data_IF_519136881006
#
_entry.id   IF_519136881006
#
_cell.length_a   1.000
_cell.length_b   1.000
_cell.length_c   1.000
_cell.angle_alpha   90.00
_cell.angle_beta   90.00
_cell.angle_gamma   90.00
#
_symmetry.space_group_name_H-M   'P 1'
#
loop_
_entity.id
_entity.type
_entity.pdbx_description
1 polymer ?
#
# COMPACT_ATOMS: atom_id res chain seq x y z
N UNK A 1 8.56 12.45 -8.54
CA UNK A 1 8.54 10.61 -8.41
C UNK A 1 8.09 9.79 -9.47
N UNK A 2 8.46 8.70 -9.39
CA UNK A 2 7.43 7.54 -10.32
C UNK A 2 7.60 6.04 -9.50
N UNK A 3 6.78 5.25 -9.85
CA UNK A 3 6.24 4.11 -9.05
C UNK A 3 6.23 2.87 -9.88
N UNK A 4 7.44 1.85 -9.17
CA UNK A 4 6.79 0.60 -10.69
C UNK A 4 6.16 -0.10 -9.81
N UNK A 5 5.27 -0.76 -10.39
CA UNK A 5 4.42 -2.18 -9.87
C UNK A 5 5.16 -3.40 -9.87
N UNK A 6 5.88 -3.66 -9.14
CA UNK A 6 6.23 -4.55 -8.80
C UNK A 6 5.39 -6.58 -8.87
N UNK A 7 3.81 -6.36 -8.70
CA UNK A 7 3.57 -6.74 -8.80
C UNK A 7 3.08 -7.16 -10.19
N UNK A 8 3.45 -6.60 -11.34
CA UNK A 8 3.11 -6.71 -12.66
C UNK A 8 4.35 -7.28 -13.13
N UNK A 9 5.15 -7.58 -12.79
CA UNK A 9 6.64 -7.78 -13.22
C UNK A 9 6.58 -9.34 -12.99
N UNK A 10 7.37 -10.14 -13.72
CA UNK A 10 7.50 -11.59 -13.76
C UNK A 10 9.19 -11.40 -12.71
N UNK A 11 9.44 -12.24 -11.87
CA UNK A 11 10.26 -12.66 -10.99
C UNK A 11 11.43 -12.96 -11.86
N UNK A 12 11.21 -13.92 -12.61
CA UNK A 12 12.75 -14.31 -13.77
C UNK A 12 12.92 -13.42 -15.05
N UNK A 13 11.76 -12.46 -15.24
CA UNK A 13 11.61 -11.91 -16.60
C UNK A 13 12.72 -10.74 -16.33
N UNK A 14 14.03 -10.59 -15.94
CA UNK A 14 15.23 -9.35 -15.40
C UNK A 14 15.43 -8.36 -16.21
N UNK A 15 14.69 -8.95 -17.47
CA UNK A 15 14.65 -7.69 -18.70
C UNK A 15 13.80 -6.35 -18.72
N UNK A 16 12.57 -7.24 -18.43
CA UNK A 16 11.14 -6.68 -18.09
C UNK A 16 11.58 -6.15 -16.94
N UNK A 17 12.37 -6.74 -15.79
CA UNK A 17 12.02 -5.20 -14.83
C UNK A 17 13.39 -4.47 -14.75
N UNK A 18 14.52 -4.26 -16.16
CA UNK A 18 15.57 -3.84 -16.57
C UNK A 18 14.72 -2.61 -17.29
N UNK A 19 13.91 -3.02 -17.89
CA UNK A 19 13.30 -1.93 -18.61
C UNK A 19 11.80 -1.35 -17.74
N UNK A 20 11.41 -1.78 -17.21
CA UNK A 20 10.71 -1.20 -15.95
C UNK A 20 11.24 0.46 -15.39
N UNK A 21 12.48 -0.28 -14.72
CA UNK A 21 12.84 0.85 -13.48
C UNK A 21 13.36 1.89 -14.49
N UNK A 22 14.07 1.31 -15.62
CA UNK A 22 14.68 2.13 -16.41
C UNK A 22 14.22 3.57 -16.88
N UNK A 23 12.39 2.59 -17.48
CA UNK A 23 11.12 3.73 -17.57
C UNK A 23 11.44 4.73 -16.66
N UNK A 24 10.71 4.41 -15.40
CA UNK A 24 10.68 4.68 -14.24
C UNK A 24 11.74 6.08 -13.67
N UNK A 25 13.03 5.84 -13.99
CA UNK A 25 14.35 6.58 -14.05
C UNK A 25 14.12 7.58 -14.93
N UNK A 26 13.68 7.18 -16.24
CA UNK A 26 13.30 8.62 -17.08
C UNK A 26 12.65 9.35 -17.25
N UNK A 27 11.73 8.97 -16.59
CA UNK A 27 10.05 9.77 -16.54
C UNK A 27 10.29 10.27 -15.21
N UNK A 28 11.64 10.61 -14.31
CA UNK A 28 11.54 11.48 -13.24
C UNK A 28 13.04 12.07 -13.70
N UNK A 29 14.01 11.79 -14.19
CA UNK A 29 15.01 12.85 -15.00
C UNK A 29 14.26 13.61 -16.08
N UNK A 30 13.20 13.55 -16.60
CA UNK A 30 13.00 14.70 -17.55
C UNK A 30 12.40 15.59 -16.67
N UNK A 31 11.93 15.14 -15.42
CA UNK A 31 11.38 16.27 -14.44
C UNK A 31 12.80 17.43 -14.38
N UNK A 32 13.98 16.90 -14.38
CA UNK A 32 15.09 17.46 -13.50
C UNK A 32 15.13 19.02 -14.44
N UNK A 33 14.75 18.98 -15.81
CA UNK A 33 14.69 20.59 -16.69
C UNK A 33 13.77 21.48 -16.11
N UNK A 34 12.63 20.89 -15.30
CA UNK A 34 11.74 21.63 -15.01
C UNK A 34 12.64 22.92 -13.79
N UNK A 35 12.35 24.42 -14.28
CA UNK A 35 12.52 25.43 -13.54
C UNK A 35 11.74 25.87 -12.86
N UNK A 36 11.86 25.93 -11.33
CA UNK A 36 11.39 26.64 -9.67
C UNK A 36 10.99 27.80 -10.52
N UNK A 37 9.83 28.46 -10.19
CA UNK A 37 9.35 29.98 -10.38
C UNK A 37 9.80 30.42 -8.95
N UNK A 38 10.47 29.89 -7.81
CA UNK A 38 10.85 30.49 -6.40
C UNK A 38 11.90 30.43 -5.93
N UNK A 39 13.02 30.84 -6.07
CA UNK A 39 14.22 31.16 -6.01
C UNK A 39 14.66 29.99 -5.24
N UNK A 40 13.99 29.99 -3.94
CA UNK A 40 14.98 29.12 -2.93
C UNK A 40 15.04 27.76 -3.24
N UNK A 41 13.66 27.28 -4.00
CA UNK A 41 13.23 25.58 -4.80
C UNK A 41 14.22 25.75 -5.95
N UNK A 42 14.59 26.54 -7.05
CA UNK A 42 15.34 26.49 -7.83
C UNK A 42 16.49 26.62 -7.27
N UNK A 43 17.51 27.32 -6.21
CA UNK A 43 18.84 27.20 -5.67
C UNK A 43 19.21 25.71 -5.16
N UNK A 44 17.71 25.16 -4.64
CA UNK A 44 17.48 23.63 -4.07
C UNK A 44 18.36 22.83 -4.56
N UNK A 45 17.33 22.89 -6.26
CA UNK A 45 17.70 21.70 -7.59
C UNK A 45 18.90 21.69 -7.96
N UNK A 46 19.90 23.01 -7.66
CA UNK A 46 20.65 23.46 -8.82
C UNK A 46 21.94 22.92 -7.72
N UNK A 47 21.63 22.93 -6.25
CA UNK A 47 22.45 22.29 -5.40
C UNK A 47 22.66 21.01 -5.64
N UNK A 48 21.23 20.26 -5.69
CA UNK A 48 21.40 18.69 -5.64
C UNK A 48 19.89 18.35 -6.55
N UNK A 49 20.26 17.92 -7.99
CA UNK A 49 18.67 17.64 -8.39
C UNK A 49 18.21 15.80 -8.11
N UNK A 50 17.56 16.05 -7.03
CA UNK A 50 17.24 14.84 -6.58
C UNK A 50 15.94 14.53 -6.98
N UNK A 51 15.88 13.09 -7.33
CA UNK A 51 14.65 12.20 -7.49
C UNK A 51 14.22 11.65 -7.18
N UNK A 52 13.33 10.31 -7.23
CA UNK A 52 12.94 9.33 -6.50
C UNK A 52 12.17 8.83 -7.60
N UNK A 53 12.36 7.20 -7.80
CA UNK A 53 11.91 5.98 -8.26
C UNK A 53 11.48 5.47 -7.00
N UNK A 54 10.26 5.16 -6.93
CA UNK A 54 9.95 4.14 -5.95
C UNK A 54 9.10 2.88 -6.91
N UNK A 55 8.98 2.16 -5.76
CA UNK A 55 8.25 0.65 -6.19
C UNK A 55 6.94 0.56 -5.27
N UNK A 56 6.31 -0.30 -5.68
CA UNK A 56 5.02 -0.78 -4.81
C UNK A 56 4.93 -2.54 -4.88
N UNK A 57 4.30 -3.06 -4.13
CA UNK A 57 3.68 -4.45 -4.65
C UNK A 57 5.33 -5.37 -4.09
N UNK A 58 5.80 -5.17 -3.64
CA UNK A 58 7.61 -5.84 -3.59
C UNK A 58 7.18 -7.12 -2.30
N UNK A 59 6.12 -7.14 -1.17
CA UNK A 59 5.65 -8.54 -0.77
C UNK A 59 5.71 -8.94 -1.60
N UNK A 60 4.51 -9.07 -2.36
CA UNK A 60 3.60 -9.88 -3.24
C UNK A 60 4.68 -10.00 -4.74
N UNK A 61 5.43 -9.60 -4.80
CA UNK A 61 6.80 -9.99 -5.92
C UNK A 61 7.29 -11.13 -5.19
N UNK A 62 8.18 -10.41 -4.14
CA UNK A 62 8.64 -11.76 -3.08
C UNK A 62 8.26 -13.29 -2.82
N UNK A 63 6.64 -12.97 -2.51
CA UNK A 63 5.98 -14.49 -2.59
C UNK A 63 6.04 -14.77 -3.55
N UNK A 64 6.12 -14.24 -4.86
CA UNK A 64 6.19 -14.88 -6.28
C UNK A 64 7.61 -15.44 -6.37
N UNK A 65 8.43 -14.61 -6.05
CA UNK A 65 9.89 -14.92 -6.82
C UNK A 65 10.54 -16.08 -5.58
N UNK A 66 9.84 -16.30 -4.40
CA UNK A 66 10.86 -17.11 -3.79
C UNK A 66 9.76 -18.26 -2.60
N UNK A 67 8.67 -18.53 -3.35
CA UNK A 67 7.45 -19.02 -2.82
C UNK A 67 7.28 -18.88 -2.02
N UNK A 68 6.27 -20.09 -1.40
CA UNK A 68 5.66 -20.17 0.02
C UNK A 68 6.44 -20.46 1.40
N UNK A 69 7.90 -20.96 1.12
CA UNK A 69 9.12 -20.94 2.24
C UNK A 69 9.65 -19.68 2.58
N UNK A 70 9.56 -18.44 1.52
CA UNK A 70 9.79 -17.46 2.07
C UNK A 70 8.67 -16.67 3.31
N UNK A 71 7.47 -16.82 2.96
CA UNK A 71 6.64 -16.96 3.74
C UNK A 71 6.64 -17.90 5.29
N UNK A 72 6.76 -18.65 4.92
CA UNK A 72 6.98 -19.67 6.48
C UNK A 72 8.12 -18.69 7.18
N UNK A 73 9.52 -18.85 6.42
CA UNK A 73 10.58 -18.00 7.07
C UNK A 73 10.10 -16.63 7.85
N UNK A 74 8.96 -15.56 6.93
CA UNK A 74 8.12 -14.93 7.63
C UNK A 74 7.81 -14.75 8.51
N UNK A 75 6.61 -15.80 8.81
CA UNK A 75 5.97 -16.05 9.92
C UNK A 75 6.99 -16.30 11.35
N UNK A 76 8.21 -17.44 10.83
CA UNK A 76 8.73 -17.25 12.35
C UNK A 76 10.06 -16.19 12.38
N UNK A 77 9.39 -15.02 11.88
CA UNK A 77 10.25 -13.98 12.01
C UNK A 77 11.55 -13.26 11.65
N UNK A 78 11.21 -13.93 10.49
CA UNK A 78 12.64 -13.91 9.54
C UNK A 78 14.88 -14.44 9.93
N UNK A 79 14.49 -15.32 10.88
CA UNK A 79 15.88 -15.80 11.57
C UNK A 79 16.61 -15.41 10.65
N UNK A 80 18.47 -15.61 11.30
CA UNK A 80 19.22 -15.92 10.50
C UNK A 80 19.70 -17.39 10.36
N UNK A 81 18.87 -18.05 9.83
CA UNK A 81 19.11 -19.70 9.72
C UNK A 81 19.98 -19.93 8.37
N UNK A 82 20.92 -20.77 7.88
CA UNK A 82 20.90 -20.75 6.74
C UNK A 82 20.11 -20.82 5.38
N UNK A 83 19.31 -21.12 5.64
CA UNK A 83 17.97 -20.57 4.33
C UNK A 83 17.14 -19.37 4.57
N UNK A 84 17.51 -18.86 5.96
CA UNK A 84 17.14 -17.24 5.84
C UNK A 84 17.93 -16.45 5.44
N UNK A 85 19.39 -16.89 5.05
CA UNK A 85 20.73 -15.89 5.02
C UNK A 85 20.43 -16.10 2.78
N UNK A 86 20.01 -17.35 2.57
CA UNK A 86 19.61 -17.04 1.15
C UNK A 86 18.31 -16.25 0.54
N UNK A 87 17.30 -16.57 1.90
CA UNK A 87 16.26 -15.43 1.60
C UNK A 87 16.92 -13.89 1.37
N UNK A 88 17.71 -13.54 2.44
CA UNK A 88 18.18 -12.11 2.70
C UNK A 88 19.05 -12.19 1.65
N UNK A 89 19.92 -12.69 0.80
CA UNK A 89 20.54 -12.08 -0.17
C UNK A 89 20.00 -12.39 -1.25
N UNK A 90 19.21 -13.17 -1.38
CA UNK A 90 17.46 -13.18 -2.69
C UNK A 90 17.81 -11.49 -2.85
N UNK A 91 16.77 -10.75 -1.61
CA UNK A 91 15.64 -10.04 -1.41
C UNK A 91 16.76 -8.65 -1.99
N UNK A 92 18.13 -9.08 -1.32
CA UNK A 92 19.44 -8.49 -2.02
C UNK A 92 19.91 -7.97 -3.32
N UNK A 93 19.33 -8.61 -4.04
CA UNK A 93 20.34 -9.24 -4.89
C UNK A 93 19.23 -8.58 -6.22
N UNK A 94 17.85 -8.39 -5.90
CA UNK A 94 16.82 -7.66 -6.62
C UNK A 94 16.96 -6.15 -6.16
N UNK A 95 17.39 -6.39 -5.07
CA UNK A 95 16.39 -4.34 -4.38
C UNK A 95 18.18 -3.74 -5.11
N UNK A 96 19.48 -3.98 -4.90
CA UNK A 96 20.86 -3.76 -5.53
C UNK A 96 20.77 -3.51 -7.05
N UNK A 97 20.33 -5.06 -8.00
CA UNK A 97 19.99 -4.76 -8.92
C UNK A 97 19.07 -3.78 -9.39
N UNK A 98 17.86 -3.16 -9.29
CA UNK A 98 16.98 -1.99 -9.13
C UNK A 98 17.55 -1.07 -9.30
N UNK A 99 17.98 -0.60 -7.77
CA UNK A 99 18.80 0.24 -7.41
C UNK A 99 20.08 0.61 -8.86
N UNK A 100 21.02 0.17 -8.49
CA UNK A 100 21.79 0.53 -10.02
C UNK A 100 21.08 0.89 -11.32
N UNK A 101 20.62 -0.39 -11.74
CA UNK A 101 19.70 0.48 -13.11
C UNK A 101 19.23 1.83 -13.17
N UNK A 102 18.53 2.32 -11.62
CA UNK A 102 17.88 3.55 -11.85
C UNK A 102 19.05 4.68 -11.55
N UNK A 103 20.23 4.27 -11.06
CA UNK A 103 20.88 5.27 -10.71
C UNK A 103 21.97 5.59 -12.41
N UNK A 104 21.84 4.22 -12.89
CA UNK A 104 22.80 4.22 -14.31
C UNK A 104 21.55 5.28 -15.06
N UNK A 105 20.60 4.79 -15.29
CA UNK A 105 19.43 5.76 -16.12
C UNK A 105 19.27 6.80 -15.97
N UNK A 106 19.24 7.32 -14.66
CA UNK A 106 19.35 9.16 -13.97
C UNK A 106 20.20 9.70 -14.64
N UNK A 107 21.62 8.88 -14.13
CA UNK A 107 22.78 9.78 -14.96
C UNK A 107 23.61 9.68 -15.97
N UNK A 108 23.25 8.62 -16.97
CA UNK A 108 22.97 8.95 -18.63
C UNK A 108 22.12 9.96 -18.91
N UNK A 109 21.18 9.97 -18.69
CA UNK A 109 20.49 11.08 -18.85
C UNK A 109 20.92 12.62 -18.61
N UNK A 110 21.50 12.86 -16.77
CA UNK A 110 21.83 14.15 -16.86
C UNK A 110 23.39 14.19 -17.68
N UNK A 111 24.12 13.43 -17.97
CA UNK A 111 25.23 13.69 -18.76
C UNK A 111 24.69 13.98 -20.25
N UNK A 112 23.84 13.53 -20.21
CA UNK A 112 23.55 13.45 -21.90
C UNK A 112 23.05 15.20 -22.12
N UNK A 113 22.34 15.19 -21.39
CA UNK A 113 21.82 16.62 -21.03
C UNK A 113 22.85 17.80 -20.48
N UNK A 114 23.73 17.71 -20.11
CA UNK A 114 24.78 18.63 -19.37
C UNK A 114 23.73 18.92 -17.79
N UNK A 115 23.17 17.96 -17.09
CA UNK A 115 22.75 18.49 -15.48
C UNK A 115 23.44 17.84 -14.87
N UNK A 116 23.43 18.27 -13.78
CA UNK A 116 24.47 17.85 -12.54
C UNK A 116 23.61 16.49 -12.28
N UNK A 117 24.62 15.11 -11.99
CA UNK A 117 23.75 14.12 -11.14
C UNK A 117 23.21 14.14 -10.00
N UNK A 118 22.16 13.69 -9.88
CA UNK A 118 21.68 13.94 -8.29
C UNK A 118 22.31 12.52 -7.16
N UNK A 119 22.85 13.01 -6.32
CA UNK A 119 23.30 12.30 -5.16
C UNK A 119 22.18 10.60 -4.68
N UNK A 120 21.19 11.06 -5.03
CA UNK A 120 19.54 10.24 -4.43
C UNK A 120 18.73 9.92 -5.66
N UNK A 121 18.23 9.10 -5.77
CA UNK A 121 17.33 8.61 -7.12
C UNK A 121 16.31 8.08 -6.83
N UNK A 122 16.54 7.13 -5.42
CA UNK A 122 15.58 6.09 -5.00
C UNK A 122 14.95 5.90 -3.62
N UNK A 123 13.75 5.97 -3.33
CA UNK A 123 12.76 6.12 -2.37
C UNK A 123 12.06 5.11 -2.39
N UNK A 124 11.24 5.14 -0.97
CA UNK A 124 9.69 3.80 -1.00
C UNK A 124 8.71 4.96 -0.44
N UNK A 125 7.91 5.20 -1.21
CA UNK A 125 6.50 5.35 -0.63
C UNK A 125 5.17 4.66 -0.20
N UNK A 126 4.59 4.52 0.83
CA UNK A 126 3.56 4.42 1.04
C UNK A 126 2.51 4.58 0.44
N UNK A 127 2.00 4.13 -1.00
CA UNK A 127 1.62 3.86 -1.90
C UNK A 127 0.29 3.87 -1.80
N UNK A 128 -0.80 3.88 -1.15
CA UNK A 128 -1.88 3.54 -0.56
C UNK A 128 -3.00 3.64 -1.47
N UNK A 129 -2.87 4.85 -2.32
CA UNK A 129 -4.04 4.75 -3.36
C UNK A 129 -3.23 3.93 -4.49
N UNK A 130 -1.92 4.58 -5.15
CA UNK A 130 -1.47 3.93 -6.55
C UNK A 130 -1.54 2.45 -6.41
N UNK A 131 -1.46 1.70 -5.48
CA UNK A 131 -1.16 0.23 -5.00
C UNK A 131 -2.47 -0.14 -5.29
N UNK A 132 -4.10 0.64 -5.32
CA UNK A 132 -4.66 -0.33 -5.25
C UNK A 132 -5.37 -0.26 -7.01
N UNK A 133 -4.43 0.52 -7.79
CA UNK A 133 -4.63 0.42 -9.57
C UNK A 133 -4.25 -0.98 -9.96
N UNK A 134 -3.40 -1.78 -9.32
CA UNK A 134 -2.76 -3.29 -9.94
C UNK A 134 -3.04 -3.62 -8.63
N UNK A 135 -3.68 -3.59 -7.51
CA UNK A 135 -4.04 -4.57 -6.49
C UNK A 135 -2.91 -4.81 -5.68
N UNK A 136 -1.67 -4.18 -5.48
CA UNK A 136 -0.55 -4.42 -5.27
C UNK A 136 -0.66 -4.16 -3.49
N UNK A 137 0.70 -4.92 -2.93
CA UNK A 137 0.95 -4.71 -1.52
C UNK A 137 1.49 -2.97 -1.29
N UNK A 138 1.24 -2.25 -0.55
CA UNK A 138 1.74 -0.83 -0.37
C UNK A 138 2.88 -0.65 -0.14
N UNK A 139 3.74 -0.20 -1.34
CA UNK A 139 5.26 -0.46 -0.79
C UNK A 139 5.51 -1.48 -1.00
N UNK A 140 6.49 -1.57 0.45
CA UNK A 140 6.85 -2.97 0.69
C UNK A 140 6.15 -3.01 1.83
N UNK A 141 5.51 -2.93 2.25
CA UNK A 141 4.22 -3.64 3.50
C UNK A 141 3.58 -4.91 3.38
N UNK A 142 3.85 -5.41 3.64
CA UNK A 142 2.67 -7.22 3.79
C UNK A 142 1.44 -6.60 3.66
N UNK A 143 0.38 -7.50 2.77
CA UNK A 143 -1.03 -7.15 2.92
C UNK A 143 -1.25 -7.76 4.49
N UNK A 144 -2.65 -7.03 4.50
CA UNK A 144 -3.43 -7.08 6.12
C UNK A 144 -3.86 -8.68 6.35
N UNK A 145 -4.15 -9.00 4.83
CA UNK A 145 -4.62 -10.51 5.23
C UNK A 145 -4.65 -11.17 3.69
N UNK A 146 -4.58 -12.22 3.64
CA UNK A 146 -4.67 -13.12 2.35
C UNK A 146 -5.97 -12.67 1.28
N UNK A 147 -7.16 -13.08 2.46
CA UNK A 147 -8.75 -12.60 2.23
C UNK A 147 -8.90 -11.80 2.85
N UNK A 148 -9.81 -10.46 2.03
CA UNK A 148 -10.42 -9.40 2.71
C UNK A 148 -11.59 -8.88 2.25
N UNK A 149 -12.25 -8.47 2.81
CA UNK A 149 -13.66 -7.60 2.53
C UNK A 149 -12.68 -6.39 2.77
N UNK A 150 -12.45 -5.40 0.91
CA UNK A 150 -12.30 -3.87 1.02
C UNK A 150 -13.36 -2.91 1.06
N UNK A 151 -13.70 -2.65 1.96
CA UNK A 151 -14.46 -0.85 1.68
C UNK A 151 -13.63 0.02 1.57
N UNK A 152 -14.77 0.88 0.95
CA UNK A 152 -14.13 1.83 -0.36
C UNK A 152 -15.77 2.49 0.71
N UNK A 153 -15.57 3.88 1.46
CA UNK A 153 -16.45 5.04 1.71
C UNK A 153 -16.92 6.09 0.35
N UNK A 154 -18.23 5.61 -0.18
CA UNK A 154 -18.79 6.83 -1.16
C UNK A 154 -19.74 7.46 -0.18
N UNK A 155 -19.96 8.87 -0.57
CA UNK A 155 -21.80 9.56 -0.41
C UNK A 155 -22.59 8.27 -0.37
N UNK A 156 -23.79 8.72 0.27
CA UNK A 156 -25.22 7.99 -0.29
C UNK A 156 -25.07 8.78 -1.73
N UNK A 157 -25.39 7.53 -2.40
CA UNK A 157 -26.08 7.99 -3.97
C UNK A 157 -24.82 8.39 -4.61
N UNK A 158 -24.19 7.90 -4.10
CA UNK A 158 -22.92 8.46 -5.08
C UNK A 158 -22.98 8.04 -6.85
N UNK A 159 -22.44 8.03 -7.70
CA UNK A 159 -22.61 7.55 -9.27
C UNK A 159 -21.72 6.25 -9.18
N UNK A 160 -20.52 6.40 -8.55
CA UNK A 160 -19.77 5.10 -8.64
C UNK A 160 -20.02 3.77 -7.80
N UNK A 161 -20.81 4.52 -6.73
CA UNK A 161 -21.75 3.31 -5.79
C UNK A 161 -22.75 2.64 -5.92
N UNK A 162 -23.16 3.34 -6.76
CA UNK A 162 -24.55 3.41 -7.80
C UNK A 162 -24.24 2.24 -8.70
N UNK A 163 -22.88 2.31 -9.25
CA UNK A 163 -22.33 1.57 -10.50
C UNK A 163 -21.93 0.01 -9.57
N UNK A 164 -21.53 0.30 -8.79
CA UNK A 164 -21.09 -0.93 -7.90
C UNK A 164 -22.03 -1.80 -7.56
N UNK A 165 -23.24 -1.41 -6.86
CA UNK A 165 -24.52 -1.82 -6.68
C UNK A 165 -24.81 -2.67 -8.34
N UNK A 166 -25.39 -2.21 -9.15
CA UNK A 166 -26.08 -2.60 -10.70
C UNK A 166 -24.54 -3.79 -11.29
N UNK A 167 -23.07 -3.48 -10.63
CA UNK A 167 -22.09 -4.26 -10.90
C UNK A 167 -22.26 -5.66 -9.85
N UNK A 168 -22.85 -5.54 -9.14
CA UNK A 168 -23.38 -6.30 -7.92
C UNK A 168 -22.74 -6.55 -6.33
N UNK A 169 -21.92 -5.71 -6.66
CA UNK A 169 -21.21 -5.07 -5.19
C UNK A 169 -22.54 -4.92 -4.02
N UNK A 170 -22.17 -5.37 -2.62
CA UNK A 170 -22.98 -4.73 -1.90
C UNK A 170 -22.28 -3.52 -0.80
N UNK A 171 -23.41 -2.33 -0.66
CA UNK A 171 -23.36 -1.69 -0.24
C UNK A 171 -23.73 -2.02 1.84
N UNK A 172 -23.39 -0.90 2.27
CA UNK A 172 -23.46 -0.80 3.92
C UNK A 172 -23.79 0.66 4.32
N UNK A 173 -23.99 1.14 5.26
CA UNK A 173 -24.04 2.40 6.08
C UNK A 173 -22.81 2.47 6.68
N UNK A 174 -21.91 3.89 6.69
CA UNK A 174 -20.76 4.12 7.20
C UNK A 174 -20.68 4.10 8.93
N UNK A 175 -19.68 3.59 9.39
CA UNK A 175 -19.41 3.43 10.83
C UNK A 175 -19.66 4.80 11.42
N UNK A 176 -19.83 5.92 11.32
CA UNK A 176 -20.37 7.41 11.61
C UNK A 176 -22.15 6.83 11.13
N UNK A 177 -22.60 6.36 10.29
CA UNK A 177 -24.48 6.07 10.90
C UNK A 177 -24.76 5.84 11.90
N UNK A 178 -25.43 6.30 12.62
CA UNK A 178 -25.30 5.76 13.64
C UNK A 178 -27.50 5.86 14.19
N UNK A 179 -27.93 5.41 15.62
CA UNK A 179 -29.36 5.95 15.30
C UNK A 179 -29.20 6.99 16.59
N UNK A 180 -30.13 7.11 17.17
CA UNK A 180 -30.40 8.23 18.61
C UNK A 180 -29.60 7.20 19.60
N UNK A 181 -30.01 6.03 19.58
CA UNK A 181 -28.85 5.40 20.60
C UNK A 181 -27.56 4.69 20.50
N UNK A 182 -26.99 5.57 19.33
CA UNK A 182 -25.74 5.04 19.40
C UNK A 182 -25.34 3.70 18.57
N UNK A 183 -26.58 3.19 18.33
CA UNK A 183 -26.12 1.61 17.14
C UNK A 183 -25.81 2.08 15.87
N UNK A 184 -25.26 0.72 15.52
CA UNK A 184 -24.81 1.52 13.68
C UNK A 184 -26.16 1.44 13.03
N UNK A 185 -26.52 1.90 11.82
CA UNK A 185 -27.25 1.85 11.10
C UNK A 185 -27.30 0.19 10.38
N UNK A 186 -28.31 -0.25 9.93
CA UNK A 186 -27.97 -1.84 9.39
C UNK A 186 -28.47 -1.49 7.58
N UNK A 187 -29.57 -0.56 7.39
CA UNK A 187 -29.77 -0.26 6.33
C UNK A 187 -29.43 1.25 5.55
N UNK A 188 -28.52 0.48 3.89
CA UNK A 188 -28.27 1.49 3.30
C UNK A 188 -28.91 2.54 3.00
N UNK A 189 -29.85 1.95 2.77
CA UNK A 189 -31.16 2.80 2.48
C UNK A 189 -31.75 4.00 3.22
N UNK A 190 -31.54 3.65 4.63
CA UNK A 190 -32.09 4.44 5.76
C UNK A 190 -31.92 6.05 5.66
N UNK A 191 -33.24 7.04 5.96
CA UNK A 191 -32.74 8.32 5.05
C UNK A 191 -31.64 8.87 6.41
N UNK A 192 -31.29 8.43 7.40
CA UNK A 192 -30.23 9.30 8.08
C UNK A 192 -29.08 8.64 7.43
N UNK A 193 -29.15 7.35 6.88
CA UNK A 193 -27.32 7.13 6.27
C UNK A 193 -27.03 8.19 5.25
N UNK A 194 -25.87 8.64 5.71
CA UNK A 194 -24.91 9.90 4.73
C UNK A 194 -23.97 9.65 4.25
N UNK A 195 -23.91 7.73 4.77
CA UNK A 195 -22.40 7.55 3.41
C UNK A 195 -22.52 6.16 3.35
N UNK A 196 -21.55 5.57 2.07
CA UNK A 196 -21.84 3.69 1.76
C UNK A 196 -20.54 3.58 1.46
N UNK A 197 -20.62 2.35 2.57
CA UNK A 197 -19.00 1.45 2.41
C UNK A 197 -19.54 0.10 1.31
N UNK A 198 -18.84 0.51 -0.02
CA UNK A 198 -18.82 -0.62 -0.92
C UNK A 198 -17.94 -1.32 -0.17
N UNK A 199 -18.33 -2.48 -0.50
CA UNK A 199 -17.89 -3.74 -0.35
C UNK A 199 -17.71 -5.00 -1.23
N UNK A 200 -16.01 -4.71 -1.45
CA UNK A 200 -15.21 -5.86 -2.14
C UNK A 200 -14.44 -6.87 -1.68
N UNK A 201 -15.11 -8.06 -2.07
CA UNK A 201 -13.98 -9.32 -1.69
C UNK A 201 -12.78 -9.12 -2.53
N UNK A 202 -11.71 -9.37 -2.03
CA UNK A 202 -10.56 -9.06 -2.40
C UNK A 202 -9.23 -10.33 -2.19
N UNK A 203 -8.71 -10.64 -2.97
CA UNK A 203 -7.75 -11.54 -2.54
C UNK A 203 -6.26 -11.46 -3.10
N UNK A 204 -5.13 -11.56 -2.36
CA UNK A 204 -3.95 -10.98 -2.75
C UNK A 204 -3.53 -12.10 -3.97
N UNK A 205 -2.50 -11.99 -4.80
CA UNK A 205 -1.86 -12.99 -6.02
C UNK A 205 -1.35 -13.95 -5.82
N UNK A 206 -1.20 -13.93 -4.78
CA UNK A 206 -0.53 -15.04 -3.72
C UNK A 206 -0.90 -16.05 -2.55
N UNK A 207 -2.34 -15.37 -2.78
CA UNK A 207 -3.51 -16.38 -1.81
C UNK A 207 -3.94 -17.55 -1.98
N UNK A 208 -3.70 -18.60 -3.41
CA UNK A 208 -3.83 -19.75 -3.75
C UNK A 208 -2.89 -20.73 -4.03
N UNK A 209 -1.90 -19.80 -3.59
CA UNK A 209 -0.13 -20.80 -3.75
C UNK A 209 -0.37 -21.79 -2.54
N UNK A 210 -0.09 -22.91 -2.93
CA UNK A 210 -0.34 -24.09 -1.95
C UNK A 210 0.81 -24.36 -0.97
N UNK A 211 0.08 -24.31 -0.01
CA UNK A 211 0.86 -23.73 1.98
C UNK A 211 0.44 -22.46 2.01
N UNK A 212 0.24 -21.30 1.04
CA UNK A 212 0.33 -20.18 1.62
C UNK A 212 -1.18 -20.20 2.44
N UNK A 213 -2.48 -20.84 2.65
CA UNK A 213 -3.66 -20.73 3.60
C UNK A 213 -3.07 -20.77 5.08
N UNK A 214 -1.97 -21.67 5.05
CA UNK A 214 -1.62 -21.96 6.91
C UNK A 214 -0.80 -20.95 6.97
N UNK A 215 -0.48 -19.87 6.40
CA UNK A 215 0.55 -18.78 6.55
C UNK A 215 -0.61 -17.72 7.62
N UNK A 216 -0.66 -17.46 8.86
CA UNK A 216 -0.92 -16.60 9.15
C UNK A 216 -0.42 -14.95 9.44
N UNK A 217 -1.17 -14.16 8.56
CA UNK A 217 -0.44 -12.82 7.88
C UNK A 217 -0.63 -12.12 9.43
N UNK A 218 -1.58 -12.37 10.50
CA UNK A 218 -1.70 -11.68 11.54
C UNK A 218 -0.55 -11.66 12.65
N UNK A 219 0.24 -12.72 12.48
CA UNK A 219 1.38 -13.23 13.20
C UNK A 219 2.92 -12.44 13.14
N UNK A 220 2.48 -11.56 11.49
CA UNK A 220 3.76 -11.10 11.23
C UNK A 220 4.28 -10.19 12.25
N UNK A 221 5.37 -10.36 12.68
CA UNK A 221 6.15 -9.66 14.07
C UNK A 221 6.58 -7.96 13.53
N UNK A 222 6.76 -7.44 14.66
CA UNK A 222 7.23 -6.07 14.38
C UNK A 222 8.79 -6.31 14.14
N UNK A 223 9.52 -6.80 14.47
CA UNK A 223 10.55 -7.26 14.10
C UNK A 223 11.13 -7.83 12.72
N UNK A 224 10.21 -8.46 12.18
CA UNK A 224 10.16 -8.71 10.85
C UNK A 224 9.73 -7.92 10.15
N UNK A 225 9.06 -7.02 10.11
CA UNK A 225 8.52 -5.79 9.40
C UNK A 225 9.74 -4.95 9.51
N UNK A 226 10.62 -4.86 10.79
CA UNK A 226 11.95 -3.92 11.21
C UNK A 226 12.81 -4.23 10.07
N UNK A 227 12.97 -5.52 9.87
CA UNK A 227 14.34 -6.38 9.60
C UNK A 227 14.08 -6.12 7.40
N UNK A 228 12.96 -6.25 7.40
CA UNK A 228 12.62 -6.20 6.09
C UNK A 228 12.44 -4.89 5.42
N UNK A 229 12.20 -3.71 6.15
CA UNK A 229 12.35 -2.44 5.69
C UNK A 229 13.70 -2.20 5.73
N UNK A 230 14.38 -2.51 6.93
CA UNK A 230 16.19 -1.82 6.41
C UNK A 230 16.38 -2.62 5.59
N UNK A 231 16.19 -4.08 5.16
CA UNK A 231 16.47 -4.62 3.78
C UNK A 231 16.41 -3.76 2.74
N UNK A 232 15.21 -3.04 2.57
CA UNK A 232 14.97 -1.98 1.51
C UNK A 232 15.67 -0.76 1.26
N UNK A 233 15.95 -0.29 2.71
CA UNK A 233 16.46 0.95 2.98
C UNK A 233 18.17 0.55 2.77
N UNK A 234 18.51 -0.30 3.18
CA UNK A 234 19.95 -0.37 2.74
C UNK A 234 20.69 -1.17 1.01
N UNK A 235 19.40 -1.51 0.79
CA UNK A 235 19.85 -1.92 -0.57
C UNK A 235 19.25 -1.37 -2.03
N UNK A 236 18.23 -0.77 -1.62
CA UNK A 236 17.63 0.10 -3.00
C UNK A 236 17.68 1.46 -2.28
N UNK A 237 17.04 1.77 -1.27
CA UNK A 237 16.72 3.15 -0.94
C UNK A 237 17.84 4.06 -1.05
N UNK A 238 17.99 5.19 -1.71
CA UNK A 238 19.18 6.43 -1.45
C UNK A 238 18.35 8.05 -0.50
N UNK A 239 17.18 7.93 -0.38
CA UNK A 239 16.66 8.83 0.70
C UNK A 239 15.41 8.08 1.51
N UNK A 240 14.35 7.80 2.01
CA UNK A 240 13.97 7.39 2.90
C UNK A 240 13.01 6.35 2.35
N UNK A 241 13.12 5.13 3.06
CA UNK A 241 11.91 4.13 3.11
C UNK A 241 10.86 4.33 4.05
N UNK A 242 9.63 5.29 3.18
CA UNK A 242 8.98 5.68 4.48
C UNK A 242 8.07 3.72 4.57
N UNK A 243 7.72 4.10 5.78
CA UNK A 243 7.19 2.65 6.80
C UNK A 243 6.38 3.29 7.60
N UNK A 244 5.22 2.65 8.10
CA UNK A 244 4.35 2.08 9.06
C UNK A 244 4.54 0.71 9.66
N UNK A 245 5.40 0.45 11.04
CA UNK A 245 5.83 -0.71 11.29
C UNK A 245 4.42 -0.75 12.72
N UNK A 246 3.75 -1.94 12.98
CA UNK A 246 2.54 -2.57 12.90
C UNK A 246 3.00 -3.28 13.91
N UNK A 247 2.27 -2.75 15.74
CA UNK A 247 3.06 -3.37 16.57
C UNK A 247 2.03 -3.54 17.84
N UNK A 248 2.01 -4.50 18.72
CA UNK A 248 1.25 -5.35 20.42
C UNK A 248 2.03 -4.23 20.72
N UNK A 249 1.25 -4.61 22.21
CA UNK A 249 1.67 -3.77 23.38
C UNK A 249 2.81 -4.19 24.04
N UNK A 250 3.16 -5.93 24.12
CA UNK A 250 4.31 -6.76 24.05
C UNK A 250 5.40 -6.69 23.11
N UNK A 251 4.86 -5.93 22.36
CA UNK A 251 6.20 -5.75 21.24
C UNK A 251 7.12 -4.56 21.40
N UNK A 252 6.32 -3.85 21.95
CA UNK A 252 7.32 -2.19 22.39
C UNK A 252 8.65 -2.26 22.91
N UNK A 253 8.90 -2.78 23.94
CA UNK A 253 9.73 -2.66 24.68
C UNK A 253 10.99 -4.20 23.59
N UNK A 254 10.66 -4.78 22.92
CA UNK A 254 11.40 -5.41 21.49
C UNK A 254 12.40 -4.94 20.44
N UNK A 255 11.24 -4.20 20.21
CA UNK A 255 11.01 -2.88 19.38
C UNK A 255 12.42 -1.55 19.69
N UNK A 256 11.91 -1.30 21.02
CA UNK A 256 12.74 -0.35 21.27
C UNK A 256 14.05 -0.65 21.72
N UNK A 257 14.35 -1.85 22.40
CA UNK A 257 15.66 -2.13 22.55
C UNK A 257 16.19 -2.67 20.99
N UNK A 258 15.63 -3.42 20.17
CA UNK A 258 16.22 -3.22 18.75
C UNK A 258 16.87 -2.26 17.97
N UNK A 259 15.75 -1.13 18.18
CA UNK A 259 16.05 0.07 17.53
C UNK A 259 17.27 0.74 18.11
N UNK A 260 17.86 0.42 19.47
CA UNK A 260 18.53 1.33 20.05
C UNK A 260 19.93 0.39 20.21
N UNK A 261 20.05 -0.80 19.24
CA UNK A 261 20.67 -1.24 19.11
C UNK A 261 21.38 -1.01 17.68
N UNK A 262 20.35 -0.80 17.32
CA UNK A 262 20.73 -0.52 15.45
C UNK A 262 21.57 0.71 15.64
N UNK A 263 20.64 1.63 16.14
CA UNK A 263 21.83 2.94 16.45
C UNK A 263 23.14 2.82 17.17
N UNK A 264 23.10 2.18 18.06
CA UNK A 264 24.70 1.84 18.83
C UNK A 264 25.29 1.35 18.14
N UNK A 265 25.09 0.35 17.35
CA UNK A 265 26.22 -0.40 16.34
C UNK A 265 26.22 -0.07 15.05
N UNK A 266 25.64 1.16 15.08
CA UNK A 266 25.71 2.13 13.34
C UNK A 266 25.11 1.60 12.23
N UNK A 267 24.36 0.20 12.63
CA UNK A 267 23.23 -0.43 11.75
C UNK A 267 22.39 0.43 10.64
N UNK A 268 22.18 2.05 10.87
CA UNK A 268 21.77 3.03 10.46
C UNK A 268 19.87 3.00 10.91
N UNK A 269 19.48 4.01 10.52
CA UNK A 269 18.21 4.24 10.75
C UNK A 269 17.50 4.49 10.15
N UNK A 270 15.99 4.97 9.94
CA UNK A 270 14.87 5.51 9.31
C UNK A 270 14.10 6.56 9.52
N UNK A 271 12.95 7.09 8.97
CA UNK A 271 11.84 7.79 9.51
C UNK A 271 10.79 7.01 9.53
N UNK A 272 10.53 6.32 10.30
CA UNK A 272 9.13 4.96 10.42
C UNK A 272 8.03 5.75 11.18
N UNK A 273 6.68 5.51 11.31
CA UNK A 273 5.87 5.98 11.79
C UNK A 273 5.76 4.32 12.83
N UNK A 274 5.34 4.46 14.20
CA UNK A 274 4.58 3.04 14.95
C UNK A 274 3.46 3.46 15.13
N UNK A 275 2.37 2.54 14.35
CA UNK A 275 0.60 2.22 14.77
C UNK A 275 0.80 0.92 15.76
N UNK A 276 0.21 1.18 16.76
CA UNK A 276 -0.78 0.02 17.24
C UNK A 276 -1.32 -0.89 16.24
N UNK A 277 -1.43 -2.50 16.53
CA UNK A 277 -1.87 -2.76 15.31
C UNK A 277 -3.05 -3.60 15.98
N UNK A 278 -4.25 -2.84 15.12
CA UNK A 278 -5.52 -3.63 15.61
C UNK A 278 -6.01 -4.63 15.64
N UNK A 279 -6.50 -5.29 16.57
CA UNK A 279 -6.75 -6.88 16.51
C UNK A 279 -8.29 -7.07 16.46
N UNK A 280 -8.67 -5.65 17.44
CA UNK A 280 -10.40 -5.76 17.63
C UNK A 280 -11.26 -5.50 16.82
N UNK A 281 -11.60 -6.30 16.24
CA UNK A 281 -12.94 -6.15 15.24
C UNK A 281 -14.02 -5.48 15.83
N UNK A 282 -14.17 -6.31 17.54
CA UNK A 282 -15.42 -5.72 17.98
C UNK A 282 -14.90 -4.06 18.64
N UNK A 283 -13.76 -3.31 18.89
CA UNK A 283 -13.94 -2.07 18.32
C UNK A 283 -14.04 -1.30 17.21
N UNK A 284 -14.33 -1.72 16.11
CA UNK A 284 -14.41 -1.68 14.93
C UNK A 284 -15.09 -2.19 14.02
N UNK A 285 -16.65 -2.38 13.90
CA UNK A 285 -17.34 -3.29 13.62
C UNK A 285 -17.29 -3.56 11.78
N UNK A 286 -16.79 -2.31 11.43
CA UNK A 286 -16.86 -1.92 9.37
C UNK A 286 -15.12 -1.55 9.25
N UNK A 287 -14.37 -2.44 9.47
CA UNK A 287 -13.03 -2.25 9.46
C UNK A 287 -12.75 -2.05 7.75
N UNK A 288 -11.35 -1.26 7.21
CA UNK A 288 -11.38 -0.84 5.55
C UNK A 288 -11.36 -2.24 5.37
N UNK A 289 -10.32 -2.98 6.05
CA UNK A 289 -9.70 -4.43 5.62
C UNK A 289 -10.33 -5.10 6.58
N UNK A 290 -11.07 -5.92 5.84
CA UNK A 290 -12.23 -6.90 7.65
C UNK A 290 -11.46 -8.64 6.64
N UNK A 291 -10.10 -9.06 7.92
CA UNK A 291 -10.19 -10.21 7.14
C UNK A 291 -10.62 -11.24 6.77
N UNK A 292 -10.90 -12.07 5.85
CA UNK A 292 -12.32 -13.40 5.75
C UNK A 292 -11.29 -14.68 5.43
N UNK A 293 -11.81 -15.80 5.46
CA UNK A 293 -11.75 -17.11 5.38
C UNK A 293 -11.38 -17.19 3.77
N UNK A 294 -10.90 -18.21 3.25
CA UNK A 294 -11.31 -18.72 1.37
C UNK A 294 -12.76 -18.92 1.42
N UNK A 295 -13.48 -19.60 2.11
CA UNK A 295 -14.98 -19.93 1.85
C UNK A 295 -15.55 -18.67 1.84
N UNK A 296 -15.66 -17.98 2.47
CA UNK A 296 -16.24 -16.45 2.30
C UNK A 296 -16.17 -15.87 1.29
N UNK A 297 -14.70 -15.61 0.83
CA UNK A 297 -14.20 -15.46 -0.29
C UNK A 297 -15.28 -15.52 -1.35
N UNK A 298 -14.54 -16.98 -1.21
CA UNK A 298 -15.19 -17.81 -2.64
C UNK A 298 -17.05 -17.53 -2.73
N UNK A 299 -17.63 -17.65 -1.49
CA UNK A 299 -19.18 -17.07 -1.38
C UNK A 299 -19.54 -15.76 -1.63
N UNK A 300 -18.62 -14.92 -1.31
CA UNK A 300 -18.87 -13.34 -1.54
C UNK A 300 -18.73 -13.23 -2.99
N UNK A 301 -17.74 -13.49 -3.63
CA UNK A 301 -17.40 -13.12 -5.19
C UNK A 301 -18.50 -14.00 -6.07
N UNK A 302 -18.79 -15.39 -5.64
CA UNK A 302 -19.99 -16.34 -6.37
C UNK A 302 -21.39 -14.93 -6.52
N UNK A 303 -21.64 -14.47 -4.93
CA UNK A 303 -22.47 -13.70 -4.86
C UNK A 303 -22.91 -12.54 -5.28
N UNK A 304 -21.94 -11.61 -5.35
CA UNK A 304 -21.50 -10.62 -6.69
C UNK A 304 -21.37 -10.92 -8.08
N UNK A 305 -20.89 -12.20 -8.94
CA UNK A 305 -21.57 -12.50 -9.47
C UNK A 305 -23.39 -12.57 -9.84
N UNK A 306 -23.98 -13.26 -8.73
CA UNK A 306 -25.27 -13.83 -8.92
C UNK A 306 -26.46 -12.22 -9.21
N UNK A 307 -25.79 -11.61 -8.08
CA UNK A 307 -26.61 -9.81 -8.39
C UNK A 307 -26.25 -9.33 -9.46
N UNK A 308 -24.87 -9.71 -10.11
CA UNK A 308 -24.89 -8.33 -11.15
C UNK A 308 -25.76 -8.35 -12.13
N UNK A 309 -25.80 -6.88 -12.33
CA UNK A 309 -27.30 -6.58 -13.33
C UNK A 309 -26.33 -6.54 -14.76
N UNK A 310 -25.35 -6.22 -14.92
CA UNK A 310 -24.08 -5.70 -16.29
C UNK A 310 -22.82 -5.89 -15.85
N UNK A 311 -22.12 -6.14 -16.63
CA UNK A 311 -21.16 -6.41 -16.63
C UNK A 311 -19.66 -5.46 -17.22
N UNK A 312 -20.27 -4.29 -17.85
CA UNK A 312 -20.01 -3.18 -18.48
C UNK A 312 -19.61 -2.36 -17.00
N UNK A 313 -18.90 -2.22 -15.94
CA UNK A 313 -18.87 -0.91 -14.93
C UNK A 313 -18.71 0.57 -15.91
N UNK A 314 -18.27 0.43 -16.84
CA UNK A 314 -18.66 1.91 -17.50
C UNK A 314 -19.64 2.77 -18.23
N UNK A 315 -20.24 1.48 -18.79
CA UNK A 315 -21.67 1.64 -18.91
C UNK A 315 -22.67 1.89 -17.57
N UNK A 316 -22.50 1.30 -16.42
CA UNK A 316 -23.23 1.37 -15.29
C UNK A 316 -23.03 2.42 -15.13
N UNK A 317 -21.60 3.31 -14.77
CA UNK A 317 -21.09 4.21 -14.54
C UNK A 317 -21.86 5.52 -14.93
N UNK A 318 -21.51 5.53 -16.39
CA UNK A 318 -22.30 6.53 -17.37
C UNK A 318 -24.03 6.48 -17.35
N UNK A 319 -24.67 5.66 -16.69
CA UNK A 319 -26.14 6.00 -16.51
C UNK A 319 -26.57 6.65 -15.31
N UNK A 320 -25.37 6.74 -14.20
CA UNK A 320 -25.41 7.38 -13.40
C UNK A 320 -24.62 8.63 -13.17
N UNK A 321 -23.64 9.54 -13.39
CA UNK A 321 -22.86 10.15 -14.07
C UNK A 321 -23.17 11.54 -15.30
N UNK A 322 -24.75 12.29 -14.46
CA UNK A 322 -25.31 12.88 -15.06
C UNK A 322 -24.51 14.47 -15.44
N UNK A 323 -23.24 14.29 -15.09
CA UNK A 323 -22.04 15.53 -15.84
C UNK A 323 -21.68 15.83 -14.17
N UNK A 324 -21.04 17.47 -14.25
CA UNK A 324 -20.31 18.19 -13.20
C UNK A 324 -21.23 18.53 -11.58
N UNK A 325 -21.56 17.26 -11.34
CA UNK A 325 -21.79 17.58 -9.88
C UNK A 325 -21.07 18.54 -8.92
N UNK A 326 -21.50 19.59 -8.26
CA UNK A 326 -20.53 20.34 -7.55
C UNK A 326 -20.35 19.45 -5.97
N UNK A 327 -19.78 18.17 -5.60
CA UNK A 327 -19.75 17.55 -4.82
C UNK A 327 -17.85 16.99 -4.56
N UNK A 328 -18.18 17.41 -2.93
CA UNK A 328 -17.08 17.25 -2.23
C UNK A 328 -16.88 15.88 -2.06
N UNK A 329 -15.79 14.94 -2.11
CA UNK A 329 -15.67 13.69 -2.02
C UNK A 329 -15.72 13.50 0.15
N UNK A 330 -15.98 12.01 0.32
CA UNK A 330 -15.77 12.13 1.76
C UNK A 330 -14.37 12.97 1.77
N UNK A 331 -14.66 13.63 3.51
CA UNK A 331 -13.45 14.48 4.07
C UNK A 331 -12.40 13.62 3.93
N UNK A 332 -11.01 13.72 4.26
CA UNK A 332 -9.96 12.70 4.65
C UNK A 332 -9.82 12.67 5.85
N UNK A 333 -9.37 11.54 6.43
CA UNK A 333 -9.46 11.62 7.88
C UNK A 333 -8.39 12.55 8.31
N UNK A 334 -9.24 13.90 8.91
CA UNK A 334 -8.37 14.50 10.04
C UNK A 334 -8.85 14.05 11.85
N UNK A 335 -7.40 13.71 12.00
CA UNK A 335 -7.46 12.95 13.26
C UNK A 335 -8.28 14.01 13.99
N UNK A 336 -8.58 15.24 13.87
CA UNK A 336 -9.37 15.99 15.06
C UNK A 336 -10.64 15.47 14.98
N UNK A 337 -11.47 15.08 14.12
CA UNK A 337 -12.99 14.61 14.08
C UNK A 337 -12.65 13.00 14.97
N UNK A 338 -12.31 12.92 15.31
CA UNK A 338 -11.71 11.55 16.35
C UNK A 338 -12.05 11.79 17.44
N UNK A 339 -11.66 13.14 18.16
CA UNK A 339 -11.74 13.61 18.97
C UNK A 339 -12.96 14.48 20.04
N UNK A 340 -13.57 15.20 18.98
CA UNK A 340 -14.36 16.35 19.60
C UNK A 340 -15.82 16.59 18.60
N UNK A 341 -17.16 16.05 19.52
CA UNK A 341 -18.56 16.25 18.40
C UNK A 341 -18.72 17.51 17.99
N UNK A 342 -18.64 17.67 16.76
CA UNK A 342 -18.93 19.23 15.69
C UNK A 342 -19.73 20.14 16.39
N UNK A 343 -19.23 21.36 17.00
CA UNK A 343 -20.44 22.52 17.46
C UNK A 343 -21.01 22.69 15.99
N UNK A 344 -22.25 22.57 16.39
CA UNK A 344 -23.17 23.41 14.99
C UNK A 344 -22.59 24.54 15.10
N UNK A 345 -22.34 25.30 13.59
CA UNK A 345 -22.67 27.14 13.35
C UNK A 345 -23.44 27.20 13.79
N UNK A 346 -23.49 28.65 14.57
CA UNK A 346 -24.17 29.61 15.31
C UNK A 346 -24.82 30.60 13.65
#
# INVERSE_FOLDING_TARGET
>A
MSEVHLNQLDPDNYKEQEEAFKAGALSVAALLNHHFQEPRYQYSRELDPIVGVSFTGLFDFFVHAFGVDWLRWWEQGRPETPEGLIFKRGEQKYLSKWREIVHNAVWEYCDKHGIKRPNRCTTVQPSGTKSLLTGASSGWHPPKAQRFIRRITFRKNDPVALACIDYGYNVIPSQSDKDENGNLLNDPFDHRCTEWLVEIPVAVSWADLPGADEIDVSKFSVLAQLDFVMQVQKYYTTHNTSATLELRSEEVEVLGTRIYEAVKNDEGYISAALLARFDDIQTFPRLPFEPIDKATYERLSAEVKARRKTDDFCGALGRYDLGEMSEAGPSGCDSDKCMFPEQSPT
#
